data_IF_916326700658
#
_entry.id   IF_916326700658
#
_cell.length_a   1.000
_cell.length_b   1.000
_cell.length_c   1.000
_cell.angle_alpha   90.00
_cell.angle_beta   90.00
_cell.angle_gamma   90.00
#
_symmetry.space_group_name_H-M   'P 1'
#
loop_
_entity.id
_entity.type
_entity.pdbx_description
1 polymer ?
#
# COMPACT_ATOMS: atom_id res chain seq x y z
N UNK A 1 8.91 9.68 33.27
CA UNK A 1 7.67 10.11 33.14
C UNK A 1 7.88 10.92 31.67
N UNK A 2 8.44 12.29 32.00
CA UNK A 2 9.08 12.60 30.31
C UNK A 2 8.91 11.84 28.88
N UNK A 3 10.38 10.51 29.47
CA UNK A 3 9.84 9.79 28.29
C UNK A 3 8.95 9.14 27.53
N UNK A 4 8.61 8.41 28.47
CA UNK A 4 7.27 7.38 28.41
C UNK A 4 6.14 8.38 27.48
N UNK A 5 5.91 9.56 27.64
CA UNK A 5 5.57 10.87 27.54
C UNK A 5 5.81 11.22 25.84
N UNK A 6 6.99 11.57 25.82
CA UNK A 6 7.71 11.35 23.92
C UNK A 6 7.33 10.08 23.58
N UNK A 7 7.60 9.27 24.04
CA UNK A 7 7.46 8.29 22.76
C UNK A 7 6.23 7.84 22.85
N UNK A 8 5.10 8.15 23.74
CA UNK A 8 3.59 8.14 23.14
C UNK A 8 3.41 9.46 22.15
N UNK A 9 3.53 10.40 22.10
CA UNK A 9 3.38 11.63 21.18
C UNK A 9 4.02 11.04 20.20
N UNK A 10 5.11 10.12 19.76
CA UNK A 10 6.13 10.15 18.71
C UNK A 10 5.45 8.82 18.03
N UNK A 11 4.86 7.74 18.90
CA UNK A 11 4.47 6.95 18.35
C UNK A 11 2.71 7.52 17.41
N UNK A 12 2.10 8.47 18.66
CA UNK A 12 1.10 8.35 18.02
C UNK A 12 0.86 9.43 16.74
N UNK A 13 2.30 10.22 16.83
CA UNK A 13 2.39 11.05 15.10
C UNK A 13 3.08 9.90 13.73
N UNK A 14 2.87 8.56 13.90
CA UNK A 14 3.25 7.17 13.16
C UNK A 14 2.18 6.84 13.03
N UNK A 15 1.22 6.45 13.97
CA UNK A 15 0.06 6.25 13.40
C UNK A 15 -1.04 6.17 12.22
N UNK A 16 -0.69 6.95 11.98
CA UNK A 16 -1.59 7.99 10.75
C UNK A 16 -0.84 7.30 9.35
N UNK A 17 0.25 7.30 9.75
CA UNK A 17 1.32 7.04 8.50
C UNK A 17 0.49 5.38 7.84
N UNK A 18 0.09 4.53 8.96
CA UNK A 18 0.09 3.42 8.20
C UNK A 18 -1.11 3.13 7.29
N UNK A 19 -2.13 4.37 7.24
CA UNK A 19 -3.64 4.44 6.85
C UNK A 19 -4.16 2.88 7.30
N UNK A 20 -4.65 2.54 8.36
CA UNK A 20 -5.27 1.56 8.98
C UNK A 20 -6.36 1.09 8.37
N UNK A 21 -7.37 2.20 7.38
CA UNK A 21 -8.63 1.83 6.88
C UNK A 21 -8.17 0.84 5.11
N UNK A 22 -6.69 1.76 4.51
CA UNK A 22 -6.49 1.35 3.45
C UNK A 22 -5.73 0.00 3.50
N UNK A 23 -5.00 0.12 4.58
CA UNK A 23 -3.65 -1.36 4.58
C UNK A 23 -4.86 -2.32 5.37
N UNK A 24 -6.09 -2.13 5.91
CA UNK A 24 -6.84 -3.07 6.23
C UNK A 24 -7.90 -3.50 4.88
N UNK A 25 -7.88 -2.77 4.56
CA UNK A 25 -8.63 -3.46 2.92
C UNK A 25 -8.25 -4.17 2.27
N UNK A 26 -6.88 -3.60 1.79
CA UNK A 26 -5.40 -4.32 0.92
C UNK A 26 -5.59 -6.04 1.99
N UNK A 27 -5.30 -5.77 3.06
CA UNK A 27 -5.26 -7.51 4.19
C UNK A 27 -6.39 -8.20 3.87
N UNK A 28 -7.70 -7.54 4.14
CA UNK A 28 -8.92 -8.49 3.86
C UNK A 28 -8.56 -9.07 2.32
N UNK A 29 -8.69 -8.33 1.49
CA UNK A 29 -8.69 -8.73 0.17
C UNK A 29 -7.52 -10.19 -0.37
N UNK A 30 -6.25 -9.80 0.43
CA UNK A 30 -5.40 -10.62 0.55
C UNK A 30 -5.69 -12.04 1.24
N UNK A 31 -6.41 -12.18 2.56
CA UNK A 31 -6.64 -13.16 3.50
C UNK A 31 -7.93 -13.46 2.36
N UNK A 32 -8.74 -12.80 1.97
CA UNK A 32 -9.72 -13.55 1.13
C UNK A 32 -9.42 -14.40 -0.23
N UNK A 33 -8.53 -13.84 -0.88
CA UNK A 33 -7.64 -14.36 -1.67
C UNK A 33 -7.29 -16.01 -1.52
N UNK A 34 -6.70 -15.62 0.01
CA UNK A 34 -5.89 -17.14 0.51
C UNK A 34 -7.16 -18.25 0.59
N UNK A 35 -8.57 -17.46 1.27
CA UNK A 35 -9.57 -18.65 1.53
C UNK A 35 -10.15 -18.80 0.35
N UNK A 36 -10.33 -18.38 -0.50
CA UNK A 36 -10.93 -18.76 -2.06
C UNK A 36 -10.54 -20.14 -2.04
N UNK A 37 -9.52 -20.50 -1.86
CA UNK A 37 -8.73 -21.44 -1.99
C UNK A 37 -8.49 -22.89 -1.36
N UNK A 38 -9.20 -22.24 0.10
CA UNK A 38 -8.95 -23.32 1.00
C UNK A 38 -10.19 -23.74 1.56
N UNK A 39 -10.67 -24.48 2.13
CA UNK A 39 -12.26 -24.76 3.12
C UNK A 39 -11.67 -25.33 4.01
N UNK A 40 -10.34 -24.98 4.34
CA UNK A 40 -9.85 -25.49 6.05
C UNK A 40 -8.21 -24.80 6.19
N UNK A 41 -8.50 -23.44 6.30
CA UNK A 41 -6.94 -23.01 6.44
C UNK A 41 -6.10 -23.58 7.45
N UNK A 42 -4.91 -23.36 7.24
CA UNK A 42 -3.77 -23.90 8.12
C UNK A 42 -3.53 -22.25 8.71
N UNK A 43 -3.89 -21.91 9.94
CA UNK A 43 -3.55 -20.78 11.13
C UNK A 43 -2.39 -20.18 10.67
N UNK A 44 -1.27 -21.01 11.00
CA UNK A 44 -0.02 -20.56 10.81
C UNK A 44 0.68 -19.73 9.70
N UNK A 45 0.08 -19.85 8.82
CA UNK A 45 0.15 -19.67 7.29
C UNK A 45 -0.75 -18.43 7.40
N UNK A 46 -1.76 -18.57 7.58
CA UNK A 46 -2.58 -17.45 7.35
C UNK A 46 -2.17 -16.01 8.53
N UNK A 47 -2.02 -16.13 9.49
CA UNK A 47 -0.86 -15.06 10.22
C UNK A 47 0.15 -14.83 9.62
N UNK A 48 0.90 -15.46 9.08
CA UNK A 48 2.30 -15.55 8.14
C UNK A 48 2.05 -14.83 7.22
N UNK A 49 1.05 -14.97 6.25
CA UNK A 49 0.46 -14.27 5.44
C UNK A 49 0.03 -12.84 5.85
N UNK A 50 -0.79 -12.44 7.23
CA UNK A 50 -1.26 -11.59 7.63
C UNK A 50 -0.09 -10.30 8.31
N UNK A 51 0.71 -10.81 8.58
CA UNK A 51 2.03 -9.74 9.18
C UNK A 51 2.48 -9.96 7.84
N UNK A 52 2.96 -10.25 6.87
CA UNK A 52 3.71 -10.55 5.90
C UNK A 52 3.39 -8.84 4.68
N UNK A 53 1.92 -9.09 4.43
CA UNK A 53 1.15 -8.36 3.93
C UNK A 53 0.92 -6.97 4.46
N UNK A 54 1.15 -7.07 5.74
CA UNK A 54 0.74 -5.53 6.67
C UNK A 54 1.84 -4.65 6.72
N UNK A 55 3.09 -5.49 7.48
CA UNK A 55 4.35 -4.96 6.77
C UNK A 55 4.55 -4.01 5.27
N UNK A 56 4.43 -5.43 4.35
CA UNK A 56 4.68 -4.79 2.71
C UNK A 56 3.85 -3.52 2.86
N UNK A 57 2.45 -3.74 2.91
CA UNK A 57 1.19 -2.83 2.76
C UNK A 57 1.78 -1.54 3.00
N UNK A 58 1.89 -1.21 4.56
CA UNK A 58 2.43 -0.48 5.76
C UNK A 58 3.41 0.21 4.95
N UNK A 59 5.33 -0.19 4.74
CA UNK A 59 5.87 0.21 4.20
C UNK A 59 6.34 1.09 2.77
N UNK A 60 5.01 0.41 1.86
CA UNK A 60 4.37 1.03 0.75
C UNK A 60 4.09 2.35 0.61
N UNK A 61 3.04 1.97 1.71
CA UNK A 61 2.55 3.48 1.70
C UNK A 61 3.10 4.27 2.09
N UNK A 62 4.15 4.16 3.78
CA UNK A 62 4.90 5.25 4.23
C UNK A 62 6.02 5.71 2.99
N UNK A 63 6.53 4.68 2.07
CA UNK A 63 7.12 5.14 1.15
C UNK A 63 6.64 6.65 0.30
N UNK A 64 5.32 5.90 0.03
CA UNK A 64 4.78 6.68 -0.80
C UNK A 64 4.18 8.26 -0.32
N UNK A 65 4.08 8.19 0.76
CA UNK A 65 4.09 9.63 1.47
C UNK A 65 5.13 10.25 1.58
N UNK A 66 6.40 9.22 1.69
CA UNK A 66 7.64 9.69 2.11
C UNK A 66 8.34 11.14 0.90
N UNK A 67 7.45 10.19 0.08
CA UNK A 67 8.16 10.74 -1.90
C UNK A 67 7.46 11.81 -2.29
N UNK A 68 5.98 11.82 -1.83
CA UNK A 68 4.94 12.70 -2.13
C UNK A 68 4.75 13.76 -1.01
N UNK A 69 5.65 14.25 -0.21
CA UNK A 69 5.32 14.97 1.25
C UNK A 69 5.24 16.35 0.97
N UNK A 70 5.87 16.92 -0.49
CA UNK A 70 6.39 18.25 -1.42
C UNK A 70 5.07 18.17 -1.86
N UNK A 71 3.65 17.45 -2.73
CA UNK A 71 2.79 17.61 -2.95
C UNK A 71 1.47 17.50 -1.91
N UNK A 72 2.01 16.80 -0.93
CA UNK A 72 0.74 16.62 0.24
C UNK A 72 0.92 18.07 0.46
N UNK A 73 1.84 19.08 1.09
CA UNK A 73 1.89 20.24 1.91
C UNK A 73 0.90 21.28 0.79
N UNK A 74 0.68 21.49 -0.79
CA UNK A 74 0.09 22.36 -1.71
C UNK A 74 -1.56 22.06 -1.11
N UNK A 75 -1.78 20.48 -0.86
CA UNK A 75 -3.33 20.22 -1.18
C UNK A 75 -4.11 20.38 0.59
N UNK A 76 -5.32 21.02 0.47
CA UNK A 76 -6.25 21.00 1.38
C UNK A 76 -6.39 19.70 2.05
N UNK A 77 -6.94 18.78 1.35
CA UNK A 77 -7.14 17.73 1.89
C UNK A 77 -5.93 16.77 2.76
N UNK A 78 -4.74 17.04 2.57
CA UNK A 78 -3.52 16.24 2.60
C UNK A 78 -2.44 17.12 3.89
N UNK A 79 -2.32 18.66 3.53
CA UNK A 79 -1.66 19.10 4.28
C UNK A 79 -1.21 19.06 5.68
N UNK A 80 -2.47 18.50 6.17
CA UNK A 80 -2.45 18.04 8.05
C UNK A 80 -1.70 16.67 7.84
N UNK A 81 -1.06 15.99 7.33
CA UNK A 81 -0.42 14.74 7.60
C UNK A 81 0.62 15.25 8.07
N UNK A 82 0.94 14.13 9.13
CA UNK A 82 2.63 13.63 10.09
C UNK A 82 3.83 14.35 9.00
N UNK A 83 3.75 13.77 7.96
CA UNK A 83 5.15 14.08 7.33
C UNK A 83 4.93 15.46 6.46
N UNK A 84 3.98 16.00 6.14
CA UNK A 84 3.79 17.41 5.17
C UNK A 84 4.03 18.58 6.63
N UNK A 85 3.35 18.05 7.34
CA UNK A 85 3.11 19.02 8.36
C UNK A 85 4.62 19.00 9.54
N UNK A 86 5.67 18.60 8.93
CA UNK A 86 7.12 18.21 9.44
C UNK A 86 6.64 17.31 11.14
N UNK A 87 5.84 16.85 11.60
CA UNK A 87 5.95 16.25 12.99
C UNK A 87 6.18 15.13 12.93
N UNK A 88 7.12 14.21 11.78
CA UNK A 88 7.60 13.59 11.64
C UNK A 88 9.37 13.47 10.70
N UNK A 89 9.79 13.42 11.25
CA UNK A 89 11.14 13.87 10.09
C UNK A 89 11.05 13.00 8.89
N UNK A 90 11.61 13.76 7.62
CA UNK A 90 11.34 12.59 6.67
C UNK A 90 12.12 11.41 6.38
N UNK A 91 13.38 12.19 6.92
CA UNK A 91 14.34 10.48 6.91
C UNK A 91 13.79 9.74 8.13
N UNK A 92 13.33 9.31 8.92
CA UNK A 92 12.89 8.39 9.98
C UNK A 92 11.82 7.94 9.02
N UNK A 93 10.69 8.57 8.34
CA UNK A 93 9.41 7.87 7.46
C UNK A 93 10.51 7.24 6.65
N UNK A 94 11.02 7.43 5.87
CA UNK A 94 12.18 6.63 4.60
C UNK A 94 12.40 5.59 5.29
N UNK A 95 13.51 5.50 6.57
CA UNK A 95 14.08 4.25 7.10
C UNK A 95 12.69 3.26 7.47
N UNK A 96 12.14 3.88 8.31
CA UNK A 96 10.51 2.93 8.61
C UNK A 96 9.92 2.43 7.62
N UNK A 97 9.78 3.12 6.48
CA UNK A 97 9.29 2.19 5.22
C UNK A 97 10.06 1.14 4.39
N UNK A 98 11.24 1.49 4.57
CA UNK A 98 12.20 0.80 4.11
C UNK A 98 12.27 -0.25 4.60
N UNK A 99 12.55 -0.58 6.29
CA UNK A 99 12.28 -1.74 7.11
C UNK A 99 11.51 -2.36 6.73
N UNK A 100 9.97 -1.89 7.07
CA UNK A 100 8.56 -2.68 6.97
C UNK A 100 8.72 -3.16 5.69
N UNK A 101 8.84 -2.44 4.16
CA UNK A 101 8.91 -3.55 3.60
C UNK A 101 9.83 -4.65 3.00
N UNK A 102 11.07 -4.44 3.46
CA UNK A 102 12.02 -5.28 3.45
C UNK A 102 11.82 -6.67 4.40
N UNK A 103 10.90 -6.21 5.62
CA UNK A 103 10.19 -7.19 6.45
C UNK A 103 9.12 -8.26 5.97
N UNK A 104 8.39 -7.21 5.21
CA UNK A 104 7.39 -7.88 4.68
C UNK A 104 7.82 -8.60 3.76
N UNK A 105 8.08 -7.84 2.59
CA UNK A 105 8.28 -9.07 1.28
C UNK A 105 9.26 -9.96 1.50
N UNK A 106 10.35 -9.74 2.56
CA UNK A 106 11.53 -10.95 3.16
C UNK A 106 10.73 -12.32 4.02
N UNK A 107 10.06 -11.50 5.18
CA UNK A 107 8.61 -12.70 5.41
C UNK A 107 7.74 -13.43 4.47
N UNK A 108 7.31 -12.87 3.13
CA UNK A 108 6.56 -13.25 2.03
C UNK A 108 7.30 -14.22 1.72
N UNK A 109 8.96 -14.11 1.23
CA UNK A 109 9.63 -14.84 0.62
C UNK A 109 10.12 -16.31 1.77
N UNK A 110 10.03 -16.02 2.61
CA UNK A 110 10.05 -17.06 3.58
C UNK A 110 8.45 -18.56 4.11
N UNK A 111 7.62 -17.52 3.37
CA UNK A 111 6.74 -18.30 3.52
C UNK A 111 6.63 -19.13 2.07
N UNK A 112 6.73 -18.66 0.68
CA UNK A 112 6.63 -19.56 -0.32
C UNK A 112 7.35 -18.52 -1.77
N UNK A 113 8.16 -18.90 -2.61
CA UNK A 113 9.21 -17.89 -3.49
C UNK A 113 8.59 -16.75 -4.37
N UNK A 114 7.07 -17.66 -5.09
CA UNK A 114 6.48 -17.11 -5.98
C UNK A 114 5.41 -16.09 -5.27
N UNK A 115 5.07 -16.07 -3.81
CA UNK A 115 3.93 -15.40 -2.81
C UNK A 115 4.83 -14.08 -2.77
N UNK A 116 6.40 -14.59 -2.44
CA UNK A 116 7.19 -13.38 -2.23
C UNK A 116 7.28 -12.47 -3.16
N UNK A 117 7.46 -12.99 -4.50
CA UNK A 117 7.79 -12.39 -6.01
C UNK A 117 6.47 -11.62 -6.06
N UNK A 118 5.17 -11.87 -5.94
CA UNK A 118 4.01 -10.95 -5.95
C UNK A 118 3.82 -10.13 -5.50
N UNK A 119 4.16 -10.34 -4.04
CA UNK A 119 4.24 -9.55 -2.81
C UNK A 119 5.27 -8.17 -3.25
N UNK A 120 6.39 -8.23 -3.66
CA UNK A 120 7.73 -7.67 -4.28
C UNK A 120 7.47 -6.91 -5.32
N UNK A 121 6.70 -7.74 -6.51
CA UNK A 121 6.06 -6.83 -7.76
C UNK A 121 4.96 -5.71 -7.13
N UNK A 122 4.07 -5.88 -6.18
CA UNK A 122 2.92 -4.76 -5.94
C UNK A 122 3.61 -3.69 -5.30
N UNK A 123 4.95 -4.05 -3.80
CA UNK A 123 5.59 -2.80 -3.86
C UNK A 123 5.93 -2.23 -4.96
N UNK A 124 6.87 -2.65 -6.11
CA UNK A 124 7.63 -2.54 -7.11
C UNK A 124 6.58 -1.30 -7.94
N UNK A 125 5.58 -2.07 -7.89
CA UNK A 125 4.50 -1.34 -8.82
C UNK A 125 3.90 -0.16 -8.30
N UNK A 126 3.73 -0.18 -6.78
CA UNK A 126 3.31 1.05 -6.32
C UNK A 126 4.22 2.07 -6.12
N UNK A 127 5.34 1.96 -5.65
CA UNK A 127 6.56 3.09 -5.16
C UNK A 127 7.52 3.66 -6.31
N UNK A 128 7.78 2.60 -7.69
CA UNK A 128 8.44 2.75 -8.54
C UNK A 128 7.59 3.46 -10.01
N UNK A 129 6.85 1.98 -10.19
CA UNK A 129 5.89 2.94 -11.44
C UNK A 129 5.21 3.96 -10.92
N UNK A 130 4.25 3.92 -9.88
CA UNK A 130 3.10 4.30 -9.52
C UNK A 130 3.61 5.89 -9.01
N UNK A 131 4.36 5.86 -8.11
CA UNK A 131 4.83 7.28 -7.01
C UNK A 131 6.26 7.71 -7.86
N UNK A 132 6.83 6.92 -7.93
CA UNK A 132 7.84 7.96 -8.52
C UNK A 132 7.46 7.97 -9.65
N UNK A 133 7.41 7.11 -10.77
CA UNK A 133 7.75 7.73 -12.30
C UNK A 133 6.15 8.06 -12.69
N UNK A 134 4.85 7.43 -12.62
CA UNK A 134 3.92 7.99 -13.55
C UNK A 134 3.12 9.02 -13.00
N UNK A 135 2.69 8.98 -11.63
CA UNK A 135 2.07 10.21 -10.89
C UNK A 135 2.20 11.38 -11.34
N UNK A 136 3.38 12.04 -11.43
CA UNK A 136 3.88 13.15 -11.79
C UNK A 136 3.59 13.37 -13.22
N UNK A 137 3.46 12.23 -13.99
CA UNK A 137 3.98 12.67 -15.44
C UNK A 137 2.31 12.41 -16.31
N UNK A 138 1.42 11.99 -15.98
CA UNK A 138 0.37 10.78 -17.07
C UNK A 138 -0.43 10.58 -15.83
N UNK A 139 -1.60 11.01 -16.56
CA UNK A 139 -3.30 10.55 -15.80
C UNK A 139 -3.59 9.18 -15.87
N UNK A 140 -2.91 8.58 -16.97
CA UNK A 140 -3.20 6.95 -16.87
C UNK A 140 -2.20 6.78 -15.41
N UNK A 141 -1.91 7.16 -14.54
CA UNK A 141 -1.22 6.66 -13.51
C UNK A 141 -1.69 5.45 -12.64
N UNK A 142 -2.87 6.18 -12.63
CA UNK A 142 -4.28 5.31 -11.96
C UNK A 142 -4.71 3.93 -12.21
N UNK A 143 -4.56 4.06 -13.36
CA UNK A 143 -4.54 2.46 -13.78
C UNK A 143 -3.60 1.20 -13.61
N UNK A 144 -2.42 1.88 -13.61
CA UNK A 144 -1.04 1.04 -13.27
C UNK A 144 -0.91 1.06 -11.96
N UNK A 145 -1.30 1.90 -11.27
CA UNK A 145 -1.17 2.03 -9.63
C UNK A 145 -2.30 0.68 -9.37
N UNK A 146 -3.69 1.15 -9.62
CA UNK A 146 -3.87 0.01 -9.77
C UNK A 146 -3.89 -1.21 -10.15
N UNK A 147 -3.10 -1.77 -10.52
CA UNK A 147 -2.38 -3.06 -10.49
C UNK A 147 -1.74 -3.34 -9.17
N UNK A 148 -1.21 -2.44 -8.50
CA UNK A 148 -0.51 -2.81 -7.21
C UNK A 148 -1.65 -3.08 -6.05
N UNK A 149 -2.97 -2.38 -6.33
CA UNK A 149 -3.82 -2.29 -5.41
C UNK A 149 -4.23 -4.00 -5.32
N UNK A 150 -4.63 -4.51 -6.97
CA UNK A 150 -5.06 -5.77 -6.86
C UNK A 150 -3.83 -7.04 -6.30
N UNK A 151 -2.82 -6.77 -6.27
CA UNK A 151 -1.72 -7.59 -5.86
C UNK A 151 -1.79 -8.32 -4.47
N UNK A 152 -2.46 -7.41 -4.01
CA UNK A 152 -2.93 -9.18 -2.04
C UNK A 152 -3.65 -9.87 -2.56
N UNK A 153 -4.79 -9.75 -2.94
CA UNK A 153 -5.75 -10.27 -3.72
C UNK A 153 -5.02 -11.80 -4.21
N UNK A 154 -3.91 -11.33 -5.59
CA UNK A 154 -3.64 -12.46 -5.85
C UNK A 154 -2.34 -13.41 -5.29
N UNK A 155 -1.91 -12.71 -4.22
CA UNK A 155 -0.52 -12.74 -3.26
C UNK A 155 -0.73 -13.95 -2.33
N UNK A 156 -2.36 -13.42 -1.89
CA UNK A 156 -2.82 -14.43 -0.99
C UNK A 156 -3.82 -15.85 -1.49
N UNK A 157 -4.35 -15.81 -2.58
CA UNK A 157 -4.64 -16.98 -3.73
C UNK A 157 -3.00 -18.04 -4.17
N UNK A 158 -2.09 -17.22 -4.55
CA UNK A 158 -0.75 -17.73 -4.76
C UNK A 158 -0.46 -18.49 -3.86
N UNK A 159 -0.29 -18.12 -2.70
CA UNK A 159 -0.12 -18.42 -1.37
C UNK A 159 -0.68 -19.61 -1.11
N UNK A 160 -1.99 -19.57 -1.32
CA UNK A 160 -2.69 -20.96 -1.20
C UNK A 160 -2.85 -22.06 -1.94
N UNK A 161 -2.50 -22.14 -3.38
CA UNK A 161 -2.23 -22.87 -4.40
C UNK A 161 -0.83 -22.89 -5.04
N UNK A 162 0.19 -22.68 -4.82
CA UNK A 162 1.56 -22.57 -5.09
C UNK A 162 1.79 -22.44 -6.43
N UNK A 163 0.77 -21.25 -6.87
CA UNK A 163 1.06 -21.26 -8.68
C UNK A 163 0.04 -19.92 -8.67
N UNK A 164 0.25 -19.12 -9.62
CA UNK A 164 -0.74 -18.30 -10.63
C UNK A 164 -1.76 -18.75 -11.55
N UNK A 165 -3.06 -18.68 -11.03
CA UNK A 165 -3.85 -19.29 -11.73
C UNK A 165 -5.29 -18.36 -12.12
N UNK A 166 -5.84 -18.87 -13.11
CA UNK A 166 -6.81 -17.77 -13.58
C UNK A 166 -7.84 -17.28 -12.88
N UNK A 167 -7.95 -18.03 -11.70
CA UNK A 167 -9.45 -17.24 -11.09
C UNK A 167 -8.37 -16.09 -10.20
N UNK A 168 -7.41 -15.91 -9.63
CA UNK A 168 -6.77 -15.33 -9.03
C UNK A 168 -6.11 -13.93 -9.83
N UNK A 169 -5.89 -13.81 -10.92
CA UNK A 169 -6.05 -13.36 -12.35
C UNK A 169 -7.16 -12.21 -12.55
N UNK A 170 -8.24 -13.21 -12.79
CA UNK A 170 -9.74 -12.46 -12.43
C UNK A 170 -10.06 -11.53 -11.24
N UNK A 171 -9.91 -12.09 -10.15
CA UNK A 171 -10.31 -11.44 -9.11
C UNK A 171 -8.93 -10.17 -8.78
N UNK A 172 -7.88 -10.34 -9.28
CA UNK A 172 -7.00 -9.05 -9.01
C UNK A 172 -7.53 -8.60 -10.32
N UNK A 173 -8.12 -8.34 -11.58
CA UNK A 173 -8.71 -7.72 -12.61
C UNK A 173 -10.30 -7.18 -12.33
N UNK A 174 -10.34 -7.61 -11.38
CA UNK A 174 -11.74 -7.55 -10.71
C UNK A 174 -11.85 -6.29 -9.79
N UNK A 175 -10.54 -6.16 -8.69
CA UNK A 175 -10.36 -5.11 -7.92
C UNK A 175 -9.74 -4.17 -8.51
N UNK A 176 -8.79 -4.13 -9.79
CA UNK A 176 -8.36 -3.49 -10.67
C UNK A 176 -9.50 -2.58 -11.20
N UNK A 177 -10.11 -2.87 -11.46
CA UNK A 177 -11.71 -2.10 -12.63
C UNK A 177 -11.98 -1.53 -11.39
N UNK A 178 -12.18 -2.25 -10.21
CA UNK A 178 -12.63 -0.95 -9.11
C UNK A 178 -12.25 0.50 -9.09
N UNK A 179 -10.91 0.11 -9.09
CA UNK A 179 -9.68 1.53 -8.26
C UNK A 179 -10.19 2.75 -9.45
N UNK A 180 -10.07 2.21 -10.14
CA UNK A 180 -10.41 3.71 -11.18
C UNK A 180 -11.71 4.28 -11.01
N UNK A 181 -12.96 3.82 -11.51
CA UNK A 181 -14.19 4.23 -10.78
C UNK A 181 -14.30 5.34 -9.36
N UNK A 182 -13.60 4.47 -8.41
CA UNK A 182 -13.04 5.13 -7.12
C UNK A 182 -12.44 6.10 -7.52
N UNK A 183 -10.96 6.23 -8.06
CA UNK A 183 -10.32 7.44 -7.77
C UNK A 183 -10.48 7.92 -8.90
N UNK A 184 -11.10 8.29 -10.25
CA UNK A 184 -11.72 9.08 -10.59
C UNK A 184 -12.71 9.92 -10.22
N UNK A 185 -13.73 9.45 -9.25
CA UNK A 185 -14.78 10.17 -8.76
C UNK A 185 -14.10 11.06 -7.71
N UNK A 186 -12.82 10.57 -7.00
CA UNK A 186 -12.12 11.44 -6.22
C UNK A 186 -11.33 12.15 -6.74
N UNK A 187 -11.04 12.26 -7.52
CA UNK A 187 -9.87 13.31 -8.31
C UNK A 187 -10.86 14.44 -8.84
N UNK A 188 -11.83 14.54 -9.59
CA UNK A 188 -13.05 15.03 -9.93
C UNK A 188 -13.78 16.24 -8.26
N UNK A 189 -13.75 15.39 -7.37
CA UNK A 189 -14.26 16.10 -5.97
C UNK A 189 -13.13 17.45 -5.53
N UNK A 190 -12.30 16.48 -5.82
CA UNK A 190 -10.53 17.55 -5.22
C UNK A 190 -9.94 18.53 -6.16
N UNK A 191 -10.48 18.55 -7.67
CA UNK A 191 -9.85 18.76 -8.21
C UNK A 191 -9.06 20.48 -8.54
N UNK A 192 -9.27 21.42 -7.67
CA UNK A 192 -8.50 22.54 -7.35
C UNK A 192 -7.13 22.13 -6.65
N UNK A 193 -7.28 20.70 -5.17
CA UNK A 193 -5.81 20.14 -4.61
C UNK A 193 -5.01 19.62 -6.02
N UNK A 194 -5.93 19.01 -6.70
CA UNK A 194 -4.79 18.00 -7.80
C UNK A 194 -4.07 19.29 -8.89
N UNK A 195 -4.40 20.14 -9.40
CA UNK A 195 -4.18 21.02 -10.21
C UNK A 195 -2.96 22.05 -9.25
N UNK A 196 -3.30 22.93 -7.80
CA UNK A 196 -2.19 23.60 -6.95
C UNK A 196 -1.01 22.20 -6.95
N UNK A 197 -1.06 21.21 -6.77
CA UNK A 197 -0.27 20.36 -6.98
C UNK A 197 0.46 19.87 -8.21
N UNK A 198 -0.37 20.28 -9.14
CA UNK A 198 0.69 20.05 -10.63
C UNK A 198 0.78 18.64 -11.09
N UNK A 199 -0.30 17.64 -10.27
CA UNK A 199 -0.41 16.30 -10.42
C UNK A 199 -1.33 16.41 -11.94
N UNK A 200 -1.33 15.95 -12.99
CA UNK A 200 -2.26 15.67 -14.28
C UNK A 200 -3.28 14.86 -13.55
N UNK A 201 -4.27 15.51 -13.81
CA UNK A 201 -5.88 14.56 -13.53
C UNK A 201 -6.61 13.86 -15.17
N UNK A 202 -7.50 13.48 -14.89
CA UNK A 202 -8.62 13.32 -16.48
C UNK A 202 -9.45 14.33 -15.65
#
# INVERSE_FOLDING_TARGET
MATIHRISTKARNFLPLFKSLQTGLLLSTGVAGYLSAHTAPHMGVLAGLSVSLFLAISGSTILNMWYDCDIDTVMNRTHNRPLATGKVRKQEALWLGLILSLAGVGGAFLLNGLYGLVVFAGLFFDVVIYTIWLKRRTSWSIIWGGISGGMPILAGRVLALGQIDLVGLLLMMAVLFWIPTHILTFTMRYFDDYQAAKVPNF
#
